data_IF_412422830998
#
_entry.id   IF_412422830998
#
_cell.length_a   1.000
_cell.length_b   1.000
_cell.length_c   1.000
_cell.angle_alpha   90.00
_cell.angle_beta   90.00
_cell.angle_gamma   90.00
#
_symmetry.space_group_name_H-M   'P 1'
#
loop_
_entity.id
_entity.type
_entity.pdbx_description
1 polymer ?
#
# COMPACT_ATOMS: atom_id res chain seq x y z
N UNK A 1 17.96 -35.41 1.74
CA UNK A 1 18.48 -33.98 1.84
C UNK A 1 17.51 -33.06 0.84
N UNK A 2 16.67 -32.13 1.33
CA UNK A 2 15.69 -31.29 0.17
C UNK A 2 16.12 -29.79 0.88
N UNK A 3 16.84 -29.13 -0.11
CA UNK A 3 16.92 -28.00 0.00
C UNK A 3 15.97 -27.20 0.04
N UNK A 4 16.00 -26.54 1.09
CA UNK A 4 14.78 -25.37 1.63
C UNK A 4 15.36 -24.42 0.76
N UNK A 5 14.59 -24.09 -0.47
CA UNK A 5 14.35 -22.69 -0.99
C UNK A 5 14.51 -21.62 0.20
N UNK A 6 15.44 -20.58 -0.17
CA UNK A 6 15.48 -19.18 1.12
C UNK A 6 14.52 -18.56 0.23
N UNK A 7 13.23 -18.71 1.08
CA UNK A 7 11.81 -17.66 0.83
C UNK A 7 12.95 -15.83 0.86
N UNK A 8 13.25 -15.00 -0.43
CA UNK A 8 13.61 -14.10 -0.39
C UNK A 8 12.24 -13.04 0.10
N UNK A 9 12.43 -12.70 1.40
CA UNK A 9 11.77 -11.44 1.88
C UNK A 9 12.04 -10.21 1.31
N UNK A 10 11.26 -10.10 0.36
CA UNK A 10 11.12 -8.59 -0.52
C UNK A 10 10.73 -7.70 0.40
N UNK A 11 11.87 -6.55 1.02
CA UNK A 11 11.79 -5.45 2.05
C UNK A 11 11.37 -4.73 0.78
N UNK A 12 10.66 -4.92 -0.71
CA UNK A 12 10.61 -4.10 -2.08
C UNK A 12 8.62 -3.33 -1.06
N UNK A 13 8.64 -2.12 -1.81
CA UNK A 13 7.67 -1.39 -1.68
C UNK A 13 6.17 -2.59 -1.96
N UNK A 14 5.88 -2.32 -0.48
CA UNK A 14 4.24 -2.96 -0.69
C UNK A 14 3.50 -1.83 -1.44
N UNK A 15 2.64 -2.68 -2.36
CA UNK A 15 2.02 -2.35 -3.24
C UNK A 15 0.88 -1.40 -2.55
N UNK A 16 0.17 -1.98 -1.56
CA UNK A 16 -0.69 -1.42 -1.02
C UNK A 16 -0.83 -0.54 -0.11
N UNK A 17 0.76 -0.05 0.67
CA UNK A 17 1.13 1.33 0.84
C UNK A 17 1.53 2.46 -0.10
N UNK A 18 1.88 1.66 -1.80
CA UNK A 18 2.21 2.50 -2.77
C UNK A 18 0.59 3.21 -3.18
N UNK A 19 -0.47 2.03 -3.34
CA UNK A 19 -1.80 2.89 -3.57
C UNK A 19 -1.99 3.60 -2.60
N UNK A 20 -2.32 3.58 -1.37
CA UNK A 20 -2.91 4.34 0.06
C UNK A 20 -1.57 5.48 -0.33
N UNK A 21 -0.54 5.97 -0.18
CA UNK A 21 0.11 6.47 -0.59
C UNK A 21 -0.60 7.95 -1.42
N UNK A 22 -0.76 7.11 -2.99
CA UNK A 22 -1.29 7.69 -4.09
C UNK A 22 -2.49 8.44 -4.07
N UNK A 23 -3.70 7.65 -3.29
CA UNK A 23 -5.25 7.76 -2.89
C UNK A 23 -4.98 9.16 -1.88
N UNK A 24 -4.09 8.66 -0.81
CA UNK A 24 -3.99 10.17 0.48
C UNK A 24 -3.06 11.57 -0.27
N UNK A 25 -2.38 10.97 -1.41
CA UNK A 25 -1.98 12.45 -1.66
C UNK A 25 -2.86 13.37 -2.91
N UNK A 26 -3.68 12.45 -4.09
CA UNK A 26 -4.81 13.24 -4.39
C UNK A 26 -5.78 13.50 -3.92
N UNK A 27 -6.06 12.74 -2.46
CA UNK A 27 -7.22 13.41 -1.52
C UNK A 27 -6.79 14.88 -1.23
N UNK A 28 -5.48 14.86 -0.63
CA UNK A 28 -4.73 16.28 -0.03
C UNK A 28 -4.85 17.27 -1.50
N UNK A 29 -4.57 16.86 -2.83
CA UNK A 29 -4.48 17.97 -3.73
C UNK A 29 -5.84 18.27 -4.12
N UNK A 30 -7.02 17.92 -4.02
CA UNK A 30 -8.26 17.75 -4.64
C UNK A 30 -8.89 19.17 -4.03
N UNK A 31 -8.92 19.53 -3.09
CA UNK A 31 -9.08 20.92 -2.76
C UNK A 31 -8.63 21.97 -3.88
N UNK A 32 -7.21 22.15 -4.07
CA UNK A 32 -6.78 22.79 -4.90
C UNK A 32 -7.17 23.05 -6.03
N UNK A 33 -6.83 21.37 -7.07
CA UNK A 33 -7.70 21.42 -7.94
C UNK A 33 -8.99 21.57 -8.38
N UNK A 34 -10.02 21.64 -7.43
CA UNK A 34 -11.54 22.20 -7.46
C UNK A 34 -11.06 23.65 -7.45
N UNK A 35 -10.45 23.98 -6.67
CA UNK A 35 -10.20 25.61 -6.42
C UNK A 35 -9.94 26.62 -7.92
N UNK A 36 -8.50 25.77 -8.47
CA UNK A 36 -8.26 26.50 -9.42
C UNK A 36 -9.02 26.33 -11.08
N UNK A 37 -9.62 24.47 -10.97
CA UNK A 37 -10.06 24.22 -12.26
C UNK A 37 -11.67 23.57 -12.31
N UNK A 38 -12.20 24.00 -11.18
CA UNK A 38 -13.41 23.59 -10.56
C UNK A 38 -14.59 24.33 -11.57
N UNK A 39 -14.52 24.98 -12.31
CA UNK A 39 -15.33 25.83 -13.01
C UNK A 39 -16.29 25.06 -14.02
N UNK A 40 -16.02 23.86 -14.10
CA UNK A 40 -16.68 23.20 -14.78
C UNK A 40 -17.19 21.33 -14.32
N UNK A 41 -18.22 21.68 -13.68
CA UNK A 41 -19.18 20.03 -13.64
C UNK A 41 -18.59 19.08 -14.17
N UNK A 42 -17.99 18.69 -14.95
CA UNK A 42 -17.68 17.86 -16.03
C UNK A 42 -16.36 17.19 -15.07
N UNK A 43 -15.33 18.64 -15.21
CA UNK A 43 -13.80 18.40 -14.48
C UNK A 43 -13.96 17.80 -12.74
N UNK A 44 -15.32 18.83 -12.17
CA UNK A 44 -15.47 18.49 -10.79
C UNK A 44 -15.47 16.79 -10.53
N UNK A 45 -16.47 16.16 -11.66
CA UNK A 45 -17.13 14.72 -11.34
C UNK A 45 -15.70 13.83 -11.85
N UNK A 46 -14.76 14.45 -12.39
CA UNK A 46 -13.47 13.76 -13.13
C UNK A 46 -12.60 13.44 -11.94
N UNK A 47 -12.12 14.98 -11.56
CA UNK A 47 -11.37 14.44 -10.42
C UNK A 47 -11.97 13.92 -8.78
N UNK A 48 -13.16 13.78 -8.75
CA UNK A 48 -13.65 13.55 -7.51
C UNK A 48 -13.60 11.67 -7.89
N UNK A 49 -14.14 11.42 -9.21
CA UNK A 49 -14.24 10.31 -9.45
C UNK A 49 -12.61 9.32 -9.66
N UNK A 50 -11.32 10.46 -9.82
CA UNK A 50 -10.08 9.99 -9.85
C UNK A 50 -9.90 9.25 -8.59
N UNK A 51 -10.18 10.60 -7.50
CA UNK A 51 -9.72 10.07 -5.93
C UNK A 51 -10.47 8.94 -5.31
N UNK A 52 -11.93 9.09 -5.85
CA UNK A 52 -12.26 7.54 -5.07
C UNK A 52 -12.45 6.64 -5.69
N UNK A 53 -11.57 6.19 -7.04
CA UNK A 53 -11.48 5.84 -7.81
C UNK A 53 -9.66 5.06 -7.24
N UNK A 54 -8.92 6.03 -7.50
CA UNK A 54 -7.72 5.46 -6.55
C UNK A 54 -8.04 4.94 -4.58
N UNK A 55 -9.14 5.76 -3.94
CA UNK A 55 -9.18 4.86 -2.65
C UNK A 55 -9.88 3.48 -2.68
N UNK A 56 -10.70 2.71 -3.52
CA UNK A 56 -11.10 1.78 -4.26
C UNK A 56 -9.90 1.15 -3.90
N UNK A 57 -9.64 1.03 -5.24
CA UNK A 57 -8.04 0.30 -4.97
C UNK A 57 -7.53 0.16 -4.27
N UNK A 58 -6.91 1.24 -3.70
CA UNK A 58 -6.01 1.24 -2.19
C UNK A 58 -6.94 0.31 -0.94
N UNK A 59 -8.08 0.22 -1.06
CA UNK A 59 -8.71 -0.93 0.21
C UNK A 59 -8.84 -2.68 -0.85
N UNK A 60 -8.94 -2.00 -2.13
CA UNK A 60 -8.86 -3.91 -2.86
C UNK A 60 -7.56 -4.46 -2.55
N UNK A 61 -6.65 -3.70 -2.78
CA UNK A 61 -5.31 -4.16 -2.78
C UNK A 61 -4.71 -4.97 -2.03
N UNK A 62 -4.81 -6.11 -1.53
CA UNK A 62 -4.15 -6.93 -0.76
C UNK A 62 -2.70 -6.21 -0.46
N UNK A 63 -2.35 -6.31 1.06
CA UNK A 63 -0.85 -5.82 0.95
C UNK A 63 0.03 -7.28 0.44
N UNK A 64 1.08 -7.10 -0.25
CA UNK A 64 1.94 -7.58 -0.52
C UNK A 64 2.71 -7.82 1.08
N UNK A 65 2.48 -9.35 1.57
CA UNK A 65 3.69 -9.61 2.81
C UNK A 65 2.44 -9.29 4.13
N UNK A 66 0.84 -9.86 3.88
CA UNK A 66 0.25 -9.55 5.25
C UNK A 66 0.36 -10.08 6.48
N UNK A 67 1.93 -10.79 6.73
CA UNK A 67 2.34 -10.95 7.80
C UNK A 67 3.55 -10.12 7.67
N UNK A 68 3.16 -8.96 8.25
CA UNK A 68 4.34 -8.07 8.84
C UNK A 68 4.92 -8.63 10.24
N UNK A 69 5.72 -8.85 10.69
CA UNK A 69 6.65 -9.52 11.54
C UNK A 69 6.04 -8.57 12.62
N UNK A 70 4.84 -9.26 13.74
CA UNK A 70 4.06 -8.74 14.59
C UNK A 70 4.63 -9.56 15.90
N UNK A 71 5.11 -9.06 16.94
CA UNK A 71 5.59 -9.36 18.55
C UNK A 71 4.62 -10.83 18.96
N UNK A 72 3.29 -10.72 18.48
CA UNK A 72 2.65 -11.77 19.38
C UNK A 72 2.15 -12.56 18.33
N UNK A 73 2.67 -12.80 17.38
CA UNK A 73 1.98 -14.17 15.93
C UNK A 73 3.10 -15.33 15.90
N UNK A 74 2.10 -16.15 17.00
CA UNK A 74 2.90 -17.58 16.80
C UNK A 74 3.22 -18.34 15.74
N UNK A 75 3.25 -17.77 14.31
CA UNK A 75 3.40 -18.10 12.89
C UNK A 75 5.41 -18.33 12.91
N UNK A 76 5.41 -19.36 13.13
CA UNK A 76 6.94 -19.70 12.93
C UNK A 76 7.58 -18.85 11.94
N UNK A 77 8.71 -17.80 11.90
CA UNK A 77 9.17 -16.84 11.14
C UNK A 77 8.62 -15.95 10.94
N UNK A 78 7.87 -15.36 11.76
CA UNK A 78 7.00 -14.07 11.49
C UNK A 78 7.90 -13.38 12.81
N UNK A 79 8.86 -13.28 13.36
CA UNK A 79 8.87 -12.65 14.96
C UNK A 79 9.86 -11.52 14.22
N UNK A 80 9.86 -10.02 15.11
CA UNK A 80 9.98 -8.74 14.47
C UNK A 80 12.10 -9.04 14.84
N UNK A 81 12.37 -10.11 15.39
CA UNK A 81 13.89 -9.54 15.78
C UNK A 81 14.50 -10.56 15.94
N UNK A 82 14.48 -11.83 14.91
CA UNK A 82 15.37 -12.69 13.94
C UNK A 82 16.88 -11.96 13.32
N UNK A 83 17.45 -12.42 14.59
CA UNK A 83 19.05 -12.06 14.00
C UNK A 83 19.28 -12.26 12.84
N UNK A 84 19.69 -12.39 11.83
CA UNK A 84 20.12 -13.09 10.89
C UNK A 84 21.14 -14.01 11.38
N UNK A 85 20.86 -15.20 11.34
CA UNK A 85 21.84 -16.25 11.62
C UNK A 85 22.76 -16.48 10.40
N UNK A 86 24.01 -15.77 10.31
CA UNK A 86 24.55 -15.63 9.50
C UNK A 86 25.21 -17.21 9.37
N UNK A 87 25.45 -17.57 7.95
CA UNK A 87 25.96 -19.01 7.48
C UNK A 87 26.46 -18.89 6.59
#
# INVERSE_FOLDING_TARGET
MTEKKAKQYHQGHDIKSLTLNFATTLLFILPFALYCYGNDEAKVKLYIGVVVGFLALAIIVPPFGWMRPHPYTDIPGNEPLRFRKDN
#
